data_IF_878415409874
#
_entry.id   IF_878415409874
#
_cell.length_a   1.000
_cell.length_b   1.000
_cell.length_c   1.000
_cell.angle_alpha   90.00
_cell.angle_beta   90.00
_cell.angle_gamma   90.00
#
_symmetry.space_group_name_H-M   'P 1'
#
loop_
_entity.id
_entity.type
_entity.pdbx_description
1 polymer ?
#
# COMPACT_ATOMS: atom_id res chain seq x y z
N UNK A 1 27.73 42.80 16.74
CA UNK A 1 29.18 42.84 17.03
C UNK A 1 29.71 41.05 16.83
N UNK A 2 30.78 41.38 15.38
CA UNK A 2 31.91 42.43 15.39
C UNK A 2 33.00 41.35 16.19
N UNK A 3 33.78 40.72 16.12
CA UNK A 3 34.40 41.04 14.18
C UNK A 3 35.81 40.00 14.58
N UNK A 4 35.93 39.44 13.08
CA UNK A 4 37.04 38.95 12.14
C UNK A 4 38.45 38.86 13.57
N UNK A 5 39.22 37.61 12.70
CA UNK A 5 40.26 37.90 11.93
C UNK A 5 41.23 36.18 12.17
N UNK A 6 42.82 36.65 11.58
CA UNK A 6 43.06 36.80 10.29
C UNK A 6 44.35 35.28 9.86
N UNK A 7 44.33 35.27 8.52
CA UNK A 7 45.17 35.04 7.29
C UNK A 7 45.96 33.81 7.49
N UNK A 8 46.48 33.70 5.95
CA UNK A 8 47.17 32.52 5.29
C UNK A 8 48.63 32.95 5.09
N UNK A 9 49.54 32.01 5.02
CA UNK A 9 50.93 32.09 4.82
C UNK A 9 51.49 30.82 4.12
N UNK A 10 51.81 30.48 3.14
CA UNK A 10 52.37 30.12 1.70
C UNK A 10 53.98 30.22 1.75
N UNK A 11 54.55 28.77 1.45
CA UNK A 11 55.64 28.63 0.62
C UNK A 11 57.36 29.38 1.03
N UNK A 12 58.16 28.93 1.11
CA UNK A 12 58.24 27.54 0.00
C UNK A 12 60.01 26.78 0.57
N UNK A 13 60.66 25.99 -0.96
CA UNK A 13 61.52 26.43 -1.87
C UNK A 13 62.26 24.59 -2.24
N UNK A 14 61.73 24.15 -3.00
CA UNK A 14 62.71 23.30 -4.32
C UNK A 14 63.56 21.82 -3.37
N UNK A 15 64.32 21.18 -3.70
CA UNK A 15 64.82 20.54 -4.55
C UNK A 15 64.91 18.89 -4.63
N UNK A 16 65.61 18.18 -5.77
CA UNK A 16 66.02 17.74 -6.94
C UNK A 16 65.80 16.65 -7.56
N UNK A 17 66.80 16.36 -8.19
CA UNK A 17 67.06 14.85 -9.49
C UNK A 17 68.17 14.03 -9.04
N UNK A 18 67.53 12.63 -9.82
CA UNK A 18 68.27 11.85 -10.65
C UNK A 18 67.05 10.89 -10.91
N UNK A 19 67.77 10.32 -12.45
CA UNK A 19 67.18 9.56 -13.44
C UNK A 19 68.82 8.24 -13.79
N UNK A 20 67.79 6.83 -13.14
CA UNK A 20 68.62 5.76 -14.57
C UNK A 20 67.69 4.88 -14.77
N UNK A 21 67.66 4.25 -16.20
CA UNK A 21 66.85 3.09 -16.41
C UNK A 21 67.32 1.79 -16.39
N UNK A 22 66.97 0.99 -16.25
CA UNK A 22 67.08 -0.40 -16.64
C UNK A 22 65.98 -1.30 -16.89
N UNK A 23 66.45 -2.07 -18.10
CA UNK A 23 65.16 -2.76 -18.68
C UNK A 23 65.13 -4.07 -18.34
N UNK A 24 64.29 -4.35 -17.53
CA UNK A 24 64.49 -5.77 -16.97
C UNK A 24 64.02 -6.80 -18.12
N UNK A 25 64.60 -8.01 -18.24
CA UNK A 25 64.10 -9.16 -19.41
C UNK A 25 62.76 -9.79 -19.17
N UNK A 26 62.04 -9.75 -20.03
CA UNK A 26 60.83 -10.59 -20.47
C UNK A 26 60.83 -12.17 -19.76
N UNK A 27 59.85 -12.54 -18.57
CA UNK A 27 60.10 -13.82 -18.20
C UNK A 27 58.85 -14.37 -18.38
N UNK A 28 59.32 -15.55 -19.23
CA UNK A 28 58.55 -16.30 -19.93
C UNK A 28 57.38 -17.40 -18.68
N UNK A 29 56.98 -16.60 -17.65
CA UNK A 29 56.51 -17.77 -16.67
C UNK A 29 55.14 -17.60 -17.62
N UNK A 30 54.55 -18.92 -17.29
CA UNK A 30 53.29 -19.20 -17.52
C UNK A 30 52.39 -18.24 -16.83
N UNK A 31 51.13 -17.58 -16.77
CA UNK A 31 50.25 -16.97 -16.25
C UNK A 31 49.38 -18.06 -15.44
N UNK A 32 49.00 -18.01 -14.33
CA UNK A 32 48.45 -19.02 -13.44
C UNK A 32 47.10 -18.81 -14.06
N UNK A 33 45.84 -20.01 -14.35
CA UNK A 33 44.73 -19.49 -14.28
C UNK A 33 43.71 -18.81 -13.78
N UNK A 34 42.79 -17.85 -13.65
CA UNK A 34 42.20 -17.35 -12.57
C UNK A 34 41.27 -18.30 -12.17
N UNK A 35 41.72 -18.39 -10.77
CA UNK A 35 40.69 -18.87 -9.58
C UNK A 35 39.30 -18.50 -9.74
N UNK A 36 38.74 -19.59 -10.06
CA UNK A 36 37.13 -19.44 -10.54
C UNK A 36 36.59 -19.45 -9.57
N UNK A 37 36.18 -18.40 -9.14
CA UNK A 37 34.97 -17.72 -7.41
C UNK A 37 34.26 -18.51 -8.00
N UNK A 38 33.55 -19.78 -7.07
CA UNK A 38 32.34 -20.41 -7.15
C UNK A 38 31.47 -19.30 -6.20
N UNK A 39 30.54 -18.82 -6.75
CA UNK A 39 29.47 -18.53 -6.73
C UNK A 39 28.58 -19.43 -6.24
N UNK A 40 28.37 -19.15 -4.91
CA UNK A 40 27.49 -19.41 -3.83
C UNK A 40 26.19 -19.94 -4.44
N UNK A 41 25.70 -21.49 -4.58
CA UNK A 41 24.44 -21.76 -4.90
C UNK A 41 23.35 -20.63 -4.65
N UNK A 42 22.15 -20.21 -5.07
CA UNK A 42 21.00 -19.53 -4.95
C UNK A 42 20.91 -19.61 -3.32
N UNK A 43 20.28 -18.81 -2.36
CA UNK A 43 20.04 -19.28 -1.48
C UNK A 43 18.50 -19.79 -1.45
N UNK A 44 18.71 -20.89 -0.72
CA UNK A 44 17.43 -22.02 -0.81
C UNK A 44 16.19 -21.11 -0.60
N UNK A 45 15.14 -21.13 -1.41
CA UNK A 45 13.91 -19.92 -0.97
C UNK A 45 13.39 -20.09 -0.08
N UNK A 46 12.84 -19.46 0.48
CA UNK A 46 11.83 -20.24 1.77
C UNK A 46 10.58 -20.63 1.36
N UNK A 47 10.07 -22.14 1.80
CA UNK A 47 9.14 -22.47 1.16
C UNK A 47 7.97 -21.75 1.81
N UNK A 48 7.08 -22.27 0.37
CA UNK A 48 5.66 -20.70 0.14
C UNK A 48 5.06 -21.46 0.89
N UNK A 49 4.29 -19.98 1.69
CA UNK A 49 3.18 -20.35 2.20
C UNK A 49 2.25 -20.95 1.66
N UNK A 50 0.84 -21.70 2.25
CA UNK A 50 -0.09 -22.37 1.76
C UNK A 50 -1.42 -22.11 2.77
N UNK A 51 -2.61 -21.79 2.26
CA UNK A 51 -4.00 -21.25 2.67
C UNK A 51 -4.34 -22.45 4.08
N UNK A 52 -3.96 -23.48 3.97
CA UNK A 52 -3.95 -24.18 5.08
C UNK A 52 -3.42 -24.24 6.22
N UNK A 53 -2.67 -23.35 6.17
CA UNK A 53 -1.53 -22.95 7.59
C UNK A 53 -2.26 -22.32 8.26
N UNK A 54 -3.46 -21.10 7.67
CA UNK A 54 -4.13 -20.11 8.13
C UNK A 54 -5.31 -20.94 9.65
N UNK A 55 -5.52 -22.07 9.14
CA UNK A 55 -6.34 -22.68 9.82
C UNK A 55 -5.64 -22.90 10.77
N UNK A 56 -4.80 -22.82 11.40
CA UNK A 56 -4.25 -23.28 12.81
C UNK A 56 -3.14 -21.75 13.43
N UNK A 57 -2.83 -20.98 12.31
CA UNK A 57 -2.23 -19.51 12.25
C UNK A 57 -2.69 -19.16 13.77
N UNK A 58 -1.89 -18.28 14.28
CA UNK A 58 -1.97 -16.98 15.57
C UNK A 58 -2.84 -15.64 14.40
N UNK A 59 -4.01 -15.18 15.41
CA UNK A 59 -4.86 -14.59 14.62
C UNK A 59 -4.96 -12.79 15.50
N UNK A 60 -5.11 -11.55 15.30
CA UNK A 60 -4.91 -10.62 15.91
C UNK A 60 -5.87 -9.95 15.67
N UNK A 61 -6.85 -9.73 16.68
CA UNK A 61 -8.03 -9.21 16.38
C UNK A 61 -8.72 -7.80 15.71
N UNK A 62 -9.53 -7.73 15.15
CA UNK A 62 -9.18 -6.16 14.27
C UNK A 62 -10.45 -5.42 14.42
N UNK A 63 -11.70 -5.61 14.86
CA UNK A 63 -12.78 -5.17 14.99
C UNK A 63 -13.03 -4.36 16.72
N UNK A 64 -12.06 -4.89 17.55
CA UNK A 64 -11.51 -4.71 18.78
C UNK A 64 -10.32 -3.65 19.45
N UNK A 65 -10.45 -2.61 19.94
CA UNK A 65 -9.56 -2.02 20.41
C UNK A 65 -8.28 -2.70 21.32
N UNK A 66 -8.86 -3.52 22.19
CA UNK A 66 -7.59 -4.27 22.70
C UNK A 66 -6.86 -5.37 21.56
N UNK A 67 -7.46 -5.51 20.60
CA UNK A 67 -6.78 -6.13 19.31
C UNK A 67 -5.62 -7.25 19.76
N UNK A 68 -6.99 -7.93 20.62
CA UNK A 68 -6.13 -9.35 21.28
C UNK A 68 -5.39 -10.54 20.05
N UNK A 69 -4.31 -11.25 20.69
CA UNK A 69 -4.04 -12.14 19.60
C UNK A 69 -4.19 -13.33 20.37
N UNK A 70 -5.39 -13.94 19.45
CA UNK A 70 -6.11 -15.53 19.99
C UNK A 70 -5.28 -16.48 18.86
N UNK A 71 -5.50 -17.61 19.32
CA UNK A 71 -4.84 -19.10 18.21
C UNK A 71 -6.07 -19.23 17.75
N UNK A 72 -5.85 -19.75 16.48
CA UNK A 72 -7.38 -21.05 15.70
C UNK A 72 -6.92 -21.85 15.44
N UNK A 73 -8.29 -22.83 15.72
CA UNK A 73 -8.12 -23.79 15.52
C UNK A 73 -9.06 -24.48 14.53
N UNK A 74 -8.71 -25.22 13.19
CA UNK A 74 -9.73 -25.45 11.98
C UNK A 74 -10.05 -24.53 11.29
N UNK A 75 -9.06 -23.35 10.86
CA UNK A 75 -9.87 -21.58 10.73
C UNK A 75 -10.53 -20.68 11.54
N UNK A 76 -10.80 -20.97 13.05
CA UNK A 76 -11.97 -20.67 14.18
C UNK A 76 -11.33 -20.34 15.06
N UNK A 77 -11.73 -19.35 15.63
CA UNK A 77 -11.84 -18.95 16.86
C UNK A 77 -13.32 -18.63 17.33
N UNK A 78 -13.48 -19.79 19.17
CA UNK A 78 -14.73 -19.64 19.26
C UNK A 78 -14.68 -19.00 20.81
N UNK A 79 -15.11 -18.22 21.74
CA UNK A 79 -15.48 -17.84 23.15
C UNK A 79 -17.21 -18.15 23.14
N UNK A 80 -17.19 -17.93 24.26
CA UNK A 80 -19.24 -18.37 24.81
C UNK A 80 -19.81 -19.03 23.85
N UNK A 81 -21.06 -19.40 24.21
CA UNK A 81 -21.91 -20.54 23.25
C UNK A 81 -23.45 -19.67 22.86
N UNK A 82 -23.74 -18.54 23.72
CA UNK A 82 -24.69 -17.56 23.31
C UNK A 82 -24.50 -16.19 22.60
N UNK A 83 -24.79 -15.88 21.60
CA UNK A 83 -24.70 -14.63 20.85
C UNK A 83 -25.33 -13.48 21.49
N UNK A 84 -26.10 -13.37 22.60
CA UNK A 84 -26.56 -12.27 23.47
C UNK A 84 -25.75 -11.98 24.55
N UNK A 85 -24.99 -12.51 24.67
CA UNK A 85 -23.66 -12.48 25.83
C UNK A 85 -22.76 -11.37 25.54
N UNK A 86 -21.95 -10.65 26.78
CA UNK A 86 -20.96 -10.07 26.25
C UNK A 86 -19.87 -10.34 26.42
N UNK A 87 -19.47 -12.04 26.66
CA UNK A 87 -18.42 -12.79 26.45
C UNK A 87 -18.35 -13.67 25.12
N UNK A 88 -19.00 -13.63 24.39
CA UNK A 88 -19.21 -14.43 22.96
C UNK A 88 -18.48 -13.10 22.04
N UNK A 89 -17.52 -14.24 21.53
CA UNK A 89 -17.00 -14.03 20.07
C UNK A 89 -16.69 -15.56 19.55
N UNK A 90 -16.73 -15.14 18.02
CA UNK A 90 -16.92 -15.98 17.05
C UNK A 90 -15.55 -15.15 15.80
N UNK A 91 -14.65 -15.67 15.88
CA UNK A 91 -13.76 -15.67 14.59
C UNK A 91 -13.85 -16.55 13.25
N UNK A 92 -14.03 -16.27 11.90
CA UNK A 92 -13.89 -17.64 11.54
C UNK A 92 -13.14 -17.06 9.98
N UNK A 93 -12.18 -18.04 9.42
CA UNK A 93 -11.20 -17.68 8.19
C UNK A 93 -12.20 -17.87 7.26
N UNK A 94 -12.46 -17.45 6.13
CA UNK A 94 -13.68 -17.63 5.01
C UNK A 94 -12.83 -18.13 4.14
N UNK A 95 -13.49 -18.86 2.81
CA UNK A 95 -12.45 -19.38 1.56
C UNK A 95 -12.09 -18.29 0.59
N UNK A 96 -11.97 -17.10 1.08
CA UNK A 96 -11.13 -15.93 0.27
C UNK A 96 -9.85 -16.09 0.82
N UNK A 97 -8.85 -16.58 0.16
CA UNK A 97 -7.55 -16.76 0.87
C UNK A 97 -6.74 -16.63 -0.45
N UNK A 98 -5.92 -15.58 -0.64
CA UNK A 98 -4.72 -15.28 -2.04
C UNK A 98 -3.43 -15.56 -1.39
N UNK A 99 -2.40 -15.89 -2.26
CA UNK A 99 -0.91 -16.17 -1.95
C UNK A 99 -0.05 -15.56 -3.03
N UNK A 100 0.76 -15.03 -2.84
CA UNK A 100 1.38 -14.30 -3.58
C UNK A 100 2.43 -13.04 -3.17
N UNK A 101 3.22 -12.80 -3.92
CA UNK A 101 4.18 -11.63 -3.73
C UNK A 101 3.68 -10.34 -3.28
N UNK A 102 3.69 -9.89 -2.14
CA UNK A 102 2.84 -8.88 -2.00
C UNK A 102 3.56 -7.79 -1.66
N UNK A 103 5.04 -8.09 -1.45
CA UNK A 103 6.07 -6.81 -0.71
C UNK A 103 7.11 -6.51 -1.94
N UNK A 104 7.02 -7.48 -3.08
CA UNK A 104 8.13 -7.48 -4.54
C UNK A 104 9.45 -7.80 -4.25
N UNK A 105 9.28 -8.51 -3.06
CA UNK A 105 11.15 -9.27 -2.70
C UNK A 105 11.26 -10.67 -2.88
N UNK A 106 10.12 -11.78 -3.93
CA UNK A 106 9.91 -12.89 -4.21
C UNK A 106 9.65 -13.86 -3.41
N UNK A 107 9.05 -13.33 -2.08
CA UNK A 107 8.80 -14.35 -1.09
C UNK A 107 7.31 -14.04 -0.70
N UNK A 108 6.36 -15.43 -0.92
CA UNK A 108 4.45 -14.94 -1.06
C UNK A 108 4.21 -14.82 0.32
N UNK A 109 3.29 -13.09 0.47
CA UNK A 109 2.63 -13.31 1.37
C UNK A 109 1.26 -14.39 1.24
N UNK A 110 0.03 -14.02 2.27
CA UNK A 110 -0.61 -14.53 2.33
C UNK A 110 -1.96 -13.37 2.59
N UNK A 111 -2.68 -13.13 1.70
CA UNK A 111 -4.16 -12.16 1.95
C UNK A 111 -4.95 -12.68 2.28
N UNK A 112 -5.87 -12.60 3.39
CA UNK A 112 -7.02 -13.62 3.79
C UNK A 112 -8.22 -12.53 4.45
N UNK A 113 -9.57 -13.19 3.84
CA UNK A 113 -10.64 -12.78 4.93
C UNK A 113 -11.28 -13.39 6.29
N UNK A 114 -11.37 -12.91 7.00
CA UNK A 114 -11.55 -13.09 8.56
C UNK A 114 -13.19 -12.89 8.57
N UNK A 115 -13.75 -13.35 9.03
CA UNK A 115 -15.00 -12.56 9.51
C UNK A 115 -15.25 -12.11 11.26
N UNK A 116 -15.77 -12.04 12.29
CA UNK A 116 -15.55 -11.43 13.55
C UNK A 116 -17.25 -10.84 13.55
N UNK A 117 -17.48 -11.99 14.55
CA UNK A 117 -18.80 -11.51 15.41
C UNK A 117 -18.74 -11.66 17.04
N UNK A 118 -19.13 -10.24 17.84
CA UNK A 118 -19.19 -10.52 19.46
C UNK A 118 -20.09 -10.52 19.18
N UNK A 119 -21.16 -11.20 19.69
CA UNK A 119 -22.76 -10.99 19.81
C UNK A 119 -23.29 -10.58 18.52
N UNK A 120 -24.84 -10.44 18.90
CA UNK A 120 -26.43 -10.03 17.89
C UNK A 120 -25.78 -10.33 16.64
N UNK A 121 -25.94 -9.57 15.80
CA UNK A 121 -25.97 -10.07 14.00
C UNK A 121 -25.03 -9.41 13.07
N UNK A 122 -23.92 -8.65 13.74
CA UNK A 122 -23.09 -7.91 12.97
C UNK A 122 -22.06 -9.40 12.57
N UNK A 123 -21.22 -8.93 11.57
CA UNK A 123 -20.21 -9.87 11.32
C UNK A 123 -18.70 -9.05 10.27
N UNK A 124 -18.27 -8.62 11.30
CA UNK A 124 -17.14 -7.22 10.57
C UNK A 124 -15.99 -8.32 9.66
N UNK A 125 -16.57 -7.65 8.12
CA UNK A 125 -15.13 -8.30 7.69
C UNK A 125 -13.77 -7.82 7.54
N UNK A 126 -12.83 -8.31 7.73
CA UNK A 126 -11.61 -8.04 8.19
C UNK A 126 -10.42 -8.52 7.00
N UNK A 127 -9.98 -7.86 6.05
CA UNK A 127 -9.07 -8.51 5.05
C UNK A 127 -7.48 -8.23 6.04
N UNK A 128 -6.80 -8.94 5.95
CA UNK A 128 -5.89 -9.52 6.68
C UNK A 128 -4.54 -10.04 6.04
N UNK A 129 -3.39 -9.63 6.44
CA UNK A 129 -2.02 -10.24 5.62
C UNK A 129 -1.28 -10.70 6.66
N UNK A 130 -0.11 -12.07 5.79
CA UNK A 130 0.31 -12.78 6.58
C UNK A 130 1.55 -13.12 5.75
N UNK A 131 2.12 -12.57 6.62
CA UNK A 131 4.08 -12.23 6.23
C UNK A 131 4.84 -13.71 5.86
N UNK A 132 5.37 -14.16 5.31
CA UNK A 132 6.72 -15.43 5.76
C UNK A 132 7.60 -15.07 6.08
N UNK A 133 7.45 -16.08 7.27
CA UNK A 133 8.83 -16.33 8.77
C UNK A 133 8.75 -17.63 8.67
N UNK A 134 9.63 -17.90 7.62
CA UNK A 134 10.42 -19.18 7.62
C UNK A 134 9.48 -20.45 7.43
N UNK A 135 9.22 -20.30 6.41
CA UNK A 135 7.45 -21.19 6.02
C UNK A 135 6.28 -21.23 6.99
N UNK A 136 6.27 -20.25 7.87
CA UNK A 136 5.03 -20.21 8.85
C UNK A 136 4.64 -18.84 8.51
N UNK A 137 3.46 -18.36 8.53
CA UNK A 137 2.84 -17.53 7.93
C UNK A 137 2.46 -16.61 9.85
N UNK A 138 3.07 -15.09 9.71
CA UNK A 138 2.94 -14.33 10.96
C UNK A 138 2.00 -13.39 10.78
N UNK A 139 0.95 -13.22 10.95
CA UNK A 139 0.00 -11.90 11.21
C UNK A 139 0.85 -10.86 10.98
N UNK A 140 0.31 -10.18 9.72
CA UNK A 140 0.97 -9.09 9.49
C UNK A 140 0.79 -7.78 10.24
N UNK A 141 -0.51 -7.85 9.76
CA UNK A 141 -1.75 -6.36 9.99
C UNK A 141 -3.18 -6.75 9.09
N UNK A 142 -4.40 -5.87 9.90
CA UNK A 142 -5.61 -6.04 8.98
C UNK A 142 -6.26 -4.61 9.01
N UNK A 143 -6.99 -4.73 8.06
CA UNK A 143 -8.12 -3.38 7.97
C UNK A 143 -9.57 -3.43 7.66
N UNK A 144 -10.24 -3.23 8.16
CA UNK A 144 -11.92 -3.17 7.81
C UNK A 144 -12.58 -2.85 6.10
N UNK A 145 -13.47 -4.24 6.55
CA UNK A 145 -14.08 -4.01 4.77
C UNK A 145 -15.20 -3.31 5.14
N UNK A 146 -16.20 -4.19 5.95
CA UNK A 146 -17.56 -3.73 6.30
C UNK A 146 -17.89 -4.40 7.64
N UNK A 147 -19.41 -4.37 7.76
CA UNK A 147 -20.55 -5.07 8.83
C UNK A 147 -21.00 -6.01 7.62
N UNK A 148 -21.32 -7.28 7.74
CA UNK A 148 -21.64 -8.42 6.44
C UNK A 148 -21.54 -8.35 5.16
N UNK A 149 -20.08 -7.59 5.11
CA UNK A 149 -19.89 -7.06 3.45
C UNK A 149 -20.04 -9.00 2.55
N UNK A 150 -20.55 -8.99 1.72
CA UNK A 150 -20.79 -10.09 0.50
C UNK A 150 -19.45 -9.81 -0.67
N UNK A 151 -18.32 -10.43 -0.12
CA UNK A 151 -17.40 -10.79 -0.82
C UNK A 151 -17.33 -11.75 -1.78
N UNK A 152 -17.35 -10.93 -3.60
CA UNK A 152 -16.76 -11.54 -4.97
C UNK A 152 -15.75 -12.29 -5.18
N UNK A 153 -14.68 -11.42 -5.14
CA UNK A 153 -13.28 -12.17 -5.32
C UNK A 153 -11.89 -11.47 -4.79
N UNK A 154 -11.11 -12.13 -4.47
CA UNK A 154 -9.72 -11.36 -3.83
C UNK A 154 -8.37 -12.00 -4.68
N UNK A 155 -7.50 -11.52 -5.13
CA UNK A 155 -6.48 -11.72 -5.81
C UNK A 155 -5.02 -10.64 -4.90
N UNK A 156 -3.73 -11.37 -5.34
CA UNK A 156 -2.63 -10.25 -5.34
C UNK A 156 -2.32 -10.41 -6.48
N UNK A 157 -2.21 -9.42 -6.86
CA UNK A 157 -1.99 -8.42 -8.34
C UNK A 157 -1.24 -7.46 -8.60
N UNK A 158 0.33 -7.60 -9.08
CA UNK A 158 1.19 -6.64 -9.17
C UNK A 158 1.62 -5.86 -7.91
N UNK A 159 2.07 -6.51 -6.47
CA UNK A 159 2.37 -5.88 -5.26
C UNK A 159 1.00 -5.42 -4.37
N UNK A 160 0.16 -5.97 -4.91
CA UNK A 160 -1.10 -5.12 -3.98
C UNK A 160 -2.41 -6.44 -4.05
N UNK A 161 -3.41 -6.23 -3.15
CA UNK A 161 -4.37 -7.05 -3.06
C UNK A 161 -5.77 -6.47 -3.08
N UNK A 162 -6.44 -7.03 -4.30
CA UNK A 162 -7.55 -6.85 -5.33
C UNK A 162 -8.44 -7.32 -4.10
N UNK A 163 -9.92 -6.50 -4.61
CA UNK A 163 -10.54 -7.18 -3.30
C UNK A 163 -12.07 -6.56 -4.44
N UNK A 164 -12.82 -7.51 -4.62
CA UNK A 164 -14.39 -6.95 -5.32
C UNK A 164 -15.47 -7.54 -4.17
N UNK A 165 -16.01 -6.74 -3.90
CA UNK A 165 -17.78 -6.75 -2.48
C UNK A 165 -18.56 -5.81 -2.87
N UNK A 166 -19.64 -6.70 -2.40
CA UNK A 166 -20.77 -5.53 -1.98
C UNK A 166 -20.73 -4.79 -0.53
N UNK A 167 -20.55 -3.83 -0.53
CA UNK A 167 -21.14 -3.29 1.52
C UNK A 167 -21.38 -1.93 1.53
N UNK A 168 -22.13 -1.52 2.63
CA UNK A 168 -22.69 -0.50 2.76
C UNK A 168 -22.83 0.76 2.01
N UNK A 169 -23.61 0.83 1.42
CA UNK A 169 -23.78 2.23 1.00
C UNK A 169 -24.88 3.42 1.86
N UNK A 170 -24.69 4.57 1.45
CA UNK A 170 -25.16 5.59 2.71
C UNK A 170 -26.60 5.31 3.26
N UNK A 171 -27.17 4.88 2.95
CA UNK A 171 -28.49 4.98 2.82
C UNK A 171 -29.19 2.84 3.19
N UNK A 172 -28.31 2.26 3.35
CA UNK A 172 -28.78 0.68 3.90
C UNK A 172 -28.70 0.96 5.19
N UNK A 173 -29.71 -0.40 5.80
CA UNK A 173 -30.05 -0.81 7.00
C UNK A 173 -28.67 -1.60 6.92
N UNK A 174 -27.67 -1.16 8.53
CA UNK A 174 -26.35 -2.10 8.46
C UNK A 174 -27.32 -3.82 8.54
N UNK A 175 -28.03 -4.07 8.24
CA UNK A 175 -28.08 -5.95 7.84
C UNK A 175 -27.63 -6.17 6.42
N UNK A 176 -27.96 -5.18 5.64
CA UNK A 176 -28.32 -5.31 4.09
C UNK A 176 -27.75 -4.51 3.23
N UNK A 177 -26.15 -4.60 3.01
CA UNK A 177 -25.34 -4.02 1.97
C UNK A 177 -25.54 -4.06 0.60
N UNK A 178 -25.85 -3.33 -0.29
CA UNK A 178 -26.53 -2.70 -1.63
C UNK A 178 -25.42 -1.93 -2.43
N UNK A 179 -23.88 -1.15 -1.82
CA UNK A 179 -23.31 -0.79 -2.93
C UNK A 179 -22.15 -1.63 -3.41
N UNK A 180 -21.80 -1.81 -5.02
CA UNK A 180 -20.79 -2.81 -5.08
C UNK A 180 -19.52 -1.86 -4.62
N UNK A 181 -18.71 -2.38 -4.90
CA UNK A 181 -17.30 -2.20 -4.51
C UNK A 181 -16.07 -2.72 -5.17
N UNK A 182 -15.02 -2.14 -5.81
CA UNK A 182 -13.33 -2.79 -5.59
C UNK A 182 -12.60 -1.90 -4.99
N UNK A 183 -11.79 -2.18 -4.44
CA UNK A 183 -10.62 -1.94 -3.67
C UNK A 183 -9.49 -2.40 -3.94
N UNK A 184 -8.09 -1.11 -4.19
CA UNK A 184 -6.62 -2.25 -4.31
C UNK A 184 -5.79 -1.81 -2.88
N UNK A 185 -5.18 -2.31 -2.32
CA UNK A 185 -4.63 -2.17 -0.98
C UNK A 185 -3.42 -2.49 -1.72
N UNK A 186 -2.29 -1.37 -1.10
CA UNK A 186 -0.91 -1.48 -1.04
C UNK A 186 0.07 -2.26 0.15
N UNK A 187 1.05 -2.45 0.22
CA UNK A 187 1.05 -3.05 1.49
C UNK A 187 2.61 -1.84 1.51
N UNK A 188 2.17 -0.84 2.90
CA UNK A 188 3.22 0.47 2.84
C UNK A 188 3.44 0.14 4.91
N UNK A 189 4.94 0.20 4.83
CA UNK A 189 5.21 0.10 6.46
C UNK A 189 4.23 -0.79 7.04
N UNK A 190 4.48 -1.81 6.59
CA UNK A 190 3.36 -3.41 7.26
C UNK A 190 2.19 -2.95 7.77
N UNK A 191 0.91 -1.47 6.67
CA UNK A 191 -0.12 -1.42 6.73
C UNK A 191 -1.12 -1.52 5.76
N UNK A 192 -1.74 -2.12 5.75
CA UNK A 192 -3.00 -1.74 3.91
C UNK A 192 -3.38 -0.32 4.00
N UNK A 193 -3.07 -0.30 2.82
CA UNK A 193 -2.85 1.31 2.12
C UNK A 193 -3.98 0.98 1.09
N UNK A 194 -5.07 1.92 1.21
CA UNK A 194 -6.59 1.77 -0.03
C UNK A 194 -5.16 2.40 -1.13
N UNK A 195 -5.25 2.10 -2.25
CA UNK A 195 -4.69 2.82 -3.35
C UNK A 195 -5.91 2.81 -4.52
N UNK A 196 -6.79 2.54 -4.78
CA UNK A 196 -7.62 2.36 -5.67
C UNK A 196 -9.07 1.90 -5.08
N UNK A 197 -10.02 2.75 -5.09
CA UNK A 197 -11.21 2.24 -4.64
C UNK A 197 -12.28 3.09 -6.11
N UNK A 198 -13.58 2.25 -6.28
CA UNK A 198 -14.59 2.19 -6.72
C UNK A 198 -15.63 1.90 -6.26
N UNK A 199 -16.76 2.61 -6.67
CA UNK A 199 -18.05 2.34 -6.13
C UNK A 199 -19.11 1.91 -7.33
N UNK A 200 -20.38 1.71 -7.56
CA UNK A 200 -21.50 2.03 -8.45
C UNK A 200 -22.61 2.55 -7.74
N UNK A 201 -23.34 3.62 -8.83
CA UNK A 201 -24.50 4.06 -8.80
C UNK A 201 -25.69 2.80 -8.61
N UNK A 202 -27.32 3.11 -8.47
CA UNK A 202 -27.99 1.86 -7.93
C UNK A 202 -28.37 1.66 -9.24
N UNK A 203 -28.21 2.25 -10.57
CA UNK A 203 -28.66 1.63 -11.88
C UNK A 203 -26.94 0.48 -12.56
N UNK A 204 -26.09 0.52 -11.79
CA UNK A 204 -25.32 -0.01 -12.24
C UNK A 204 -23.69 0.58 -12.60
N UNK A 205 -24.14 2.27 -12.84
CA UNK A 205 -22.97 2.65 -13.65
C UNK A 205 -21.73 2.94 -12.66
N UNK A 206 -20.22 2.18 -12.76
CA UNK A 206 -19.29 2.51 -12.11
C UNK A 206 -18.60 4.02 -12.03
N UNK A 207 -18.46 4.32 -10.59
CA UNK A 207 -17.83 5.80 -10.29
C UNK A 207 -16.06 5.08 -10.02
N UNK A 208 -15.75 5.88 -10.67
CA UNK A 208 -14.13 5.83 -10.70
C UNK A 208 -13.51 7.08 -10.80
N UNK A 209 -12.17 7.20 -10.05
CA UNK A 209 -11.69 8.44 -10.62
C UNK A 209 -10.38 7.32 -10.73
N UNK A 210 -9.25 8.05 -11.99
CA UNK A 210 -8.06 7.82 -12.84
C UNK A 210 -7.39 8.55 -12.90
N UNK A 211 -5.70 8.04 -11.72
CA UNK A 211 -4.58 9.05 -12.48
C UNK A 211 -4.11 8.78 -13.55
N UNK A 212 -4.22 9.39 -14.48
CA UNK A 212 -3.29 8.58 -16.30
C UNK A 212 -1.93 9.65 -15.90
N UNK A 213 -1.52 10.43 -15.28
CA UNK A 213 -0.82 10.69 -15.56
C UNK A 213 -0.11 11.48 -14.11
N UNK A 214 1.34 11.70 -13.25
CA UNK A 214 2.25 10.66 -13.36
C UNK A 214 1.98 9.69 -13.43
N UNK A 215 2.68 8.09 -13.49
CA UNK A 215 2.75 7.15 -13.41
C UNK A 215 3.06 6.58 -12.05
N UNK A 216 3.00 5.59 -11.56
CA UNK A 216 3.12 5.18 -10.22
C UNK A 216 4.92 4.85 -10.10
N UNK A 217 5.57 5.12 -9.01
CA UNK A 217 6.71 5.67 -8.80
C UNK A 217 7.36 6.70 -9.30
N UNK A 218 6.85 7.66 -10.30
CA UNK A 218 7.95 8.86 -11.00
C UNK A 218 8.15 9.56 -9.84
N UNK A 219 9.25 10.16 -10.09
CA UNK A 219 10.26 11.29 -9.92
C UNK A 219 9.49 12.59 -9.62
N UNK A 220 9.73 13.42 -8.47
CA UNK A 220 9.22 14.88 -8.69
C UNK A 220 9.93 16.05 -7.70
N UNK A 221 10.29 17.15 -8.20
CA UNK A 221 10.62 18.19 -7.07
C UNK A 221 10.29 19.39 -7.21
N UNK A 222 9.72 19.97 -6.40
CA UNK A 222 9.02 21.47 -6.04
C UNK A 222 7.32 21.42 -6.78
N UNK A 223 7.07 20.76 -7.83
CA UNK A 223 5.93 20.48 -8.08
C UNK A 223 5.69 19.56 -9.01
N UNK A 224 4.23 19.44 -9.29
CA UNK A 224 3.98 17.60 -10.19
C UNK A 224 2.61 18.47 -10.85
N UNK A 225 2.48 18.20 -11.90
CA UNK A 225 1.19 18.04 -12.56
C UNK A 225 0.91 16.50 -12.76
N UNK A 226 -0.20 16.65 -12.40
CA UNK A 226 -1.12 15.51 -12.35
C UNK A 226 -2.33 15.46 -13.29
N UNK A 227 -2.85 14.49 -14.13
CA UNK A 227 -4.08 14.75 -14.62
C UNK A 227 -4.79 13.12 -15.07
N UNK A 228 -5.62 13.96 -14.99
CA UNK A 228 -6.79 12.09 -14.99
C UNK A 228 -8.55 12.10 -15.20
N UNK A 229 -9.10 11.18 -15.23
CA UNK A 229 -10.49 11.31 -15.67
C UNK A 229 -11.70 10.65 -14.38
N UNK A 230 -13.04 10.81 -14.61
CA UNK A 230 -13.33 10.53 -13.88
C UNK A 230 -14.96 10.30 -14.94
N UNK A 231 -15.47 9.22 -14.23
CA UNK A 231 -16.69 8.25 -15.30
C UNK A 231 -18.08 8.78 -14.94
N UNK A 232 -18.02 8.93 -14.01
CA UNK A 232 -19.12 10.16 -13.32
C UNK A 232 -18.96 11.53 -12.77
N UNK A 233 -18.81 12.19 -13.27
CA UNK A 233 -18.31 14.30 -12.59
C UNK A 233 -18.97 13.94 -11.43
N UNK A 234 -18.30 14.76 -10.18
CA UNK A 234 -18.34 14.90 -9.06
C UNK A 234 -19.39 15.80 -8.49
N UNK A 235 -19.85 16.01 -7.26
CA UNK A 235 -20.97 17.26 -6.71
C UNK A 235 -19.74 18.42 -7.03
N UNK A 236 -20.88 19.39 -7.87
CA UNK A 236 -20.09 20.79 -8.07
C UNK A 236 -18.82 20.68 -8.71
N UNK A 237 -18.36 19.24 -9.76
CA UNK A 237 -17.38 18.43 -10.49
C UNK A 237 -16.58 19.00 -9.70
N UNK A 238 -16.05 19.27 -8.29
CA UNK A 238 -14.83 19.30 -7.47
C UNK A 238 -14.61 18.01 -6.79
N UNK A 239 -13.51 17.41 -6.82
CA UNK A 239 -12.37 16.35 -6.10
C UNK A 239 -11.97 16.91 -4.60
N UNK A 240 -11.60 15.89 -4.28
CA UNK A 240 -10.12 16.41 -3.06
C UNK A 240 -9.22 15.67 -3.10
N UNK A 241 -8.25 16.84 -3.14
CA UNK A 241 -7.01 15.88 -2.84
C UNK A 241 -6.24 16.33 -1.85
N UNK A 242 -5.01 14.85 -1.32
CA UNK A 242 -4.75 14.74 -0.56
C UNK A 242 -3.06 14.35 -0.45
N UNK A 243 -1.99 14.76 0.19
CA UNK A 243 -0.86 14.07 -0.17
C UNK A 243 -0.15 13.80 1.36
N UNK A 244 0.05 12.42 1.36
CA UNK A 244 0.70 11.74 2.26
C UNK A 244 1.97 11.18 2.44
N UNK A 245 2.99 11.28 3.04
CA UNK A 245 4.16 10.15 2.84
C UNK A 245 3.49 8.88 3.69
N UNK A 246 4.58 8.14 3.61
CA UNK A 246 4.28 6.24 3.81
C UNK A 246 4.02 5.83 5.58
N UNK A 247 4.24 6.96 5.92
CA UNK A 247 3.78 6.87 7.70
C UNK A 247 2.59 7.83 8.10
N UNK A 248 1.57 8.02 6.97
CA UNK A 248 0.15 8.93 6.99
C UNK A 248 0.51 10.10 7.83
N UNK A 249 1.39 10.80 7.42
CA UNK A 249 2.19 12.35 7.37
C UNK A 249 1.06 12.82 6.69
N UNK A 250 0.04 14.04 6.72
CA UNK A 250 -0.43 14.94 6.20
C UNK A 250 0.45 15.86 5.38
N UNK A 251 0.66 15.99 4.52
CA UNK A 251 1.33 17.31 3.84
C UNK A 251 0.37 18.90 3.32
N UNK A 252 -0.22 17.93 2.26
CA UNK A 252 -1.00 19.21 1.78
C UNK A 252 -2.60 18.51 1.52
N UNK A 253 -3.86 19.06 1.08
CA UNK A 253 -4.85 18.21 0.90
C UNK A 253 -5.92 19.95 0.22
N UNK A 254 -6.54 19.37 -0.75
CA UNK A 254 -7.30 20.92 -1.67
C UNK A 254 -8.22 20.24 -2.04
N UNK A 255 -9.11 21.36 -3.16
CA UNK A 255 -10.21 21.20 -4.34
C UNK A 255 -9.33 20.56 -5.51
N UNK A 256 -9.95 19.95 -6.35
CA UNK A 256 -9.32 19.68 -7.76
C UNK A 256 -10.71 19.79 -8.54
N UNK A 257 -10.43 20.73 -9.64
CA UNK A 257 -11.51 20.82 -10.28
C UNK A 257 -11.65 19.33 -11.47
N UNK A 258 -13.08 19.60 -12.07
CA UNK A 258 -13.32 18.46 -12.39
C UNK A 258 -13.74 19.39 -14.17
N UNK A 259 -13.38 19.11 -15.14
CA UNK A 259 -13.64 19.71 -16.67
C UNK A 259 -15.13 18.26 -16.81
N UNK A 260 -16.69 18.82 -17.23
CA UNK A 260 -17.13 17.44 -17.45
C UNK A 260 -18.02 18.77 -18.51
N UNK A 261 -19.26 17.78 -19.55
CA UNK A 261 -19.83 18.34 -20.52
C UNK A 261 -21.15 19.02 -19.73
N UNK A 262 -21.90 18.15 -19.36
CA UNK A 262 -23.04 17.62 -18.45
C UNK A 262 -22.66 16.98 -16.67
N UNK A 263 -23.53 17.34 -16.39
CA UNK A 263 -23.93 16.83 -14.77
C UNK A 263 -23.85 15.50 -14.93
N UNK A 264 -22.83 14.81 -13.82
CA UNK A 264 -23.13 13.01 -13.80
C UNK A 264 -22.33 12.59 -15.36
N UNK A 265 -21.60 13.13 -16.26
CA UNK A 265 -20.82 12.88 -17.69
C UNK A 265 -19.55 12.58 -17.29
N UNK A 266 -18.78 11.90 -17.92
CA UNK A 266 -17.14 11.58 -17.38
C UNK A 266 -16.83 12.77 -17.81
N UNK A 267 -15.79 13.04 -17.17
CA UNK A 267 -14.83 14.42 -17.06
C UNK A 267 -13.49 14.33 -17.29
N UNK A 268 -12.82 15.22 -16.77
CA UNK A 268 -11.06 14.98 -16.51
C UNK A 268 -10.61 16.06 -16.17
N UNK A 269 -9.56 16.33 -14.40
CA UNK A 269 -9.07 16.62 -14.30
C UNK A 269 -7.13 16.94 -14.80
N UNK A 270 -6.86 18.14 -14.85
CA UNK A 270 -5.43 18.79 -14.83
C UNK A 270 -4.77 19.47 -14.48
N UNK A 271 -4.10 19.53 -13.12
CA UNK A 271 -3.75 19.96 -12.04
C UNK A 271 -2.57 20.36 -11.76
N UNK A 272 -1.63 21.32 -11.61
CA UNK A 272 -0.05 21.83 -10.69
C UNK A 272 -0.26 21.69 -9.09
N UNK A 273 0.08 20.49 -8.62
CA UNK A 273 0.52 20.28 -7.21
C UNK A 273 1.76 20.87 -6.62
N UNK A 274 1.97 21.70 -5.53
CA UNK A 274 3.39 21.95 -4.78
C UNK A 274 3.45 21.29 -3.55
N UNK A 275 4.91 20.81 -4.32
CA UNK A 275 5.52 19.79 -3.17
C UNK A 275 6.64 20.77 -2.63
N UNK A 276 6.53 21.77 -2.31
CA UNK A 276 7.33 22.60 -1.30
C UNK A 276 7.32 22.28 -0.02
N UNK A 277 8.28 21.83 0.71
CA UNK A 277 8.53 21.52 1.99
C UNK A 277 8.47 19.97 2.31
N UNK A 278 8.52 19.02 1.67
CA UNK A 278 8.16 17.81 1.53
C UNK A 278 9.59 17.17 1.53
N UNK A 279 10.96 16.76 2.30
CA UNK A 279 11.93 16.60 2.20
C UNK A 279 12.61 15.99 1.35
N UNK A 280 13.67 15.65 0.23
CA UNK A 280 14.23 15.27 -0.95
C UNK A 280 14.54 13.78 -0.55
N UNK A 281 13.98 12.68 -1.03
CA UNK A 281 14.35 11.62 -0.77
C UNK A 281 13.00 10.56 0.14
N UNK A 282 11.56 11.87 0.29
CA UNK A 282 10.49 11.18 0.90
C UNK A 282 9.73 10.23 -0.09
N UNK A 283 9.06 9.56 0.09
CA UNK A 283 7.98 8.60 -0.77
C UNK A 283 6.97 9.43 -0.10
N UNK A 284 5.68 9.88 -1.28
CA UNK A 284 4.34 10.20 -0.93
C UNK A 284 3.10 9.51 -1.57
N UNK A 285 2.38 9.56 -1.25
CA UNK A 285 0.96 9.42 -1.99
C UNK A 285 0.56 10.71 -2.14
N UNK A 286 0.32 10.80 -3.07
CA UNK A 286 -0.75 11.68 -3.70
C UNK A 286 -2.20 11.23 -4.38
N UNK A 287 -3.31 11.25 -3.63
CA UNK A 287 -4.66 10.62 -3.40
C UNK A 287 -5.98 11.49 -3.89
N UNK A 288 -6.48 11.32 -4.96
CA UNK A 288 -7.24 12.07 -5.76
C UNK A 288 -8.76 11.36 -5.48
N UNK A 289 -10.13 11.55 -4.35
CA UNK A 289 -11.29 11.19 -4.04
C UNK A 289 -12.40 12.30 -4.64
N UNK A 290 -13.18 11.57 -5.00
CA UNK A 290 -14.61 11.46 -5.39
C UNK A 290 -15.47 11.17 -3.44
N UNK A 291 -15.87 12.25 -2.94
CA UNK A 291 -15.95 12.33 -1.56
C UNK A 291 -17.69 12.37 -2.12
N UNK A 292 -18.36 11.86 -0.94
CA UNK A 292 -20.16 12.04 -0.87
C UNK A 292 -20.41 13.73 -0.38
N UNK A 293 -21.29 14.27 -0.80
CA UNK A 293 -21.34 15.88 -0.24
C UNK A 293 -22.40 15.18 0.62
N UNK A 294 -23.26 13.86 0.77
CA UNK A 294 -24.61 13.68 1.59
C UNK A 294 -24.09 13.54 2.58
N UNK A 295 -22.80 12.35 3.06
CA UNK A 295 -22.17 12.07 4.67
C UNK A 295 -20.64 11.85 4.72
N UNK A 296 -20.28 12.41 3.66
CA UNK A 296 -18.31 12.32 3.84
C UNK A 296 -17.71 10.49 3.93
N UNK A 297 -18.83 10.24 2.61
CA UNK A 297 -18.36 9.03 2.41
C UNK A 297 -17.34 9.17 1.06
N UNK A 298 -16.57 7.72 1.15
CA UNK A 298 -15.86 7.68 -0.68
C UNK A 298 -16.64 7.27 -1.93
N UNK A 299 -16.96 7.56 -2.68
CA UNK A 299 -17.22 7.37 -3.50
C UNK A 299 -16.38 6.87 -4.96
N UNK A 300 -15.43 7.34 -4.91
CA UNK A 300 -14.26 6.76 -5.77
C UNK A 300 -12.96 7.22 -5.33
N UNK A 301 -11.80 6.93 -5.71
CA UNK A 301 -10.54 7.46 -5.20
C UNK A 301 -9.29 6.38 -5.99
N UNK A 302 -8.17 7.45 -6.38
CA UNK A 302 -7.52 6.70 -6.80
C UNK A 302 -5.95 7.64 -6.53
N UNK A 303 -4.80 6.16 -6.54
CA UNK A 303 -3.79 7.10 -5.54
C UNK A 303 -2.34 7.25 -6.72
N UNK A 304 -1.44 7.96 -6.70
CA UNK A 304 0.17 7.97 -7.27
C UNK A 304 0.96 7.75 -6.06
N UNK A 305 1.83 7.47 -6.41
CA UNK A 305 3.17 7.12 -5.78
C UNK A 305 4.30 7.71 -6.27
N UNK A 306 4.70 8.93 -5.64
CA UNK A 306 5.74 9.54 -6.06
C UNK A 306 7.08 9.24 -5.14
N UNK A 307 8.52 9.84 -5.81
CA UNK A 307 9.34 9.91 -4.89
C UNK A 307 10.20 11.47 -5.17
N UNK A 308 10.15 11.64 -4.02
CA UNK A 308 10.60 13.75 -4.02
C UNK A 308 12.27 13.60 -3.88
N UNK A 309 12.66 14.38 -4.96
CA UNK A 309 13.99 15.32 -5.25
C UNK A 309 14.38 16.45 -5.14
#
# INVERSE_FOLDING_TARGET
MNYKHLTSLILPLTLATLACGLAAPASNAPTPAPVQETIPAPTESAPSLTADQLKNAQYQLGARDDRAVIQLTDGKYQQGTDATTLDFAYIGLTQFVSVGDLTGDGVNEIAAIFLENYGGTGNFGLLTIYSNVNGLPVFLTSTFIDDRPMINSMSIENGEVFLDAITHGAQDGGCCPTMPTTRRYALVNNQLRMVNYTTATPEGAKRIVEITAPVNGAEASGSVQVSGTVSIAPFENNLTYFIYDEAGNQFAAGPVMVTAPDFGAPGTFNETFTLEGIPPGTTIYLEIQDISAADGSWLAMDAVKLVIK
#
